data_IF_733838716286
#
_entry.id   IF_733838716286
#
_cell.length_a   1.000
_cell.length_b   1.000
_cell.length_c   1.000
_cell.angle_alpha   90.00
_cell.angle_beta   90.00
_cell.angle_gamma   90.00
#
_symmetry.space_group_name_H-M   'P 1'
#
loop_
_entity.id
_entity.type
_entity.pdbx_description
1 polymer ?
#
# COMPACT_ATOMS: atom_id res chain seq x y z
N UNK A 1 30.17 -13.81 3.05
CA UNK A 1 28.92 -14.07 3.99
C UNK A 1 28.45 -13.59 5.06
N UNK A 2 28.95 -12.95 5.93
CA UNK A 2 28.54 -12.07 6.90
C UNK A 2 28.38 -11.15 6.36
N UNK A 3 28.62 -10.32 5.32
CA UNK A 3 27.83 -9.11 4.90
C UNK A 3 26.68 -9.68 4.18
N UNK A 4 26.37 -10.71 3.56
CA UNK A 4 25.53 -10.79 2.84
C UNK A 4 23.97 -11.29 3.53
N UNK A 5 24.47 -12.08 4.66
CA UNK A 5 23.35 -12.25 5.76
C UNK A 5 22.98 -11.09 6.79
N UNK A 6 23.67 -9.77 6.91
CA UNK A 6 23.51 -8.47 7.47
C UNK A 6 22.58 -8.04 6.24
N UNK A 7 23.09 -7.97 5.18
CA UNK A 7 22.05 -7.23 4.70
C UNK A 7 20.73 -8.14 3.91
N UNK A 8 20.77 -9.25 3.78
CA UNK A 8 19.58 -10.37 3.92
C UNK A 8 18.51 -9.75 5.02
N UNK A 9 18.99 -9.92 6.53
CA UNK A 9 18.64 -9.70 7.60
C UNK A 9 17.24 -7.96 7.10
N UNK A 10 18.38 -6.74 7.11
CA UNK A 10 17.94 -5.82 6.87
C UNK A 10 16.89 -5.25 5.97
N UNK A 11 17.05 -6.34 4.74
CA UNK A 11 15.91 -6.48 3.77
C UNK A 11 14.50 -6.95 3.78
N UNK A 12 15.06 -7.94 4.67
CA UNK A 12 13.29 -8.79 5.45
C UNK A 12 12.51 -7.35 6.23
N UNK A 13 13.73 -7.10 7.32
CA UNK A 13 13.06 -5.98 8.27
C UNK A 13 12.71 -4.55 6.96
N UNK A 14 13.14 -3.97 6.33
CA UNK A 14 12.85 -3.12 5.00
C UNK A 14 11.16 -3.43 4.19
N UNK A 15 11.68 -4.91 4.14
CA UNK A 15 10.39 -5.48 3.10
C UNK A 15 9.49 -5.89 4.45
N UNK A 16 9.55 -6.40 5.43
CA UNK A 16 8.37 -5.96 6.27
C UNK A 16 7.79 -4.68 6.79
N UNK A 17 8.87 -3.71 7.04
CA UNK A 17 7.82 -2.19 7.47
C UNK A 17 7.16 -1.69 6.27
N UNK A 18 7.98 -1.73 4.93
CA UNK A 18 7.09 -1.40 3.65
C UNK A 18 6.38 -2.70 3.11
N UNK A 19 6.25 -3.77 3.64
CA UNK A 19 5.09 -4.69 3.55
C UNK A 19 4.08 -4.06 4.50
N UNK A 20 4.09 -3.67 5.62
CA UNK A 20 2.64 -3.67 6.28
C UNK A 20 0.94 -2.59 5.86
N UNK A 21 1.38 -1.48 4.70
CA UNK A 21 0.59 -1.08 4.33
C UNK A 21 -0.10 -2.20 3.25
N UNK A 22 0.77 -3.25 2.73
CA UNK A 22 0.39 -4.14 1.66
C UNK A 22 -0.93 -4.88 2.36
N UNK A 23 0.07 -5.34 3.28
CA UNK A 23 -0.84 -6.12 4.40
C UNK A 23 -2.01 -5.83 5.03
N UNK A 24 -1.97 -4.11 5.10
CA UNK A 24 -3.67 -3.62 5.02
C UNK A 24 -4.66 -3.67 3.85
N UNK A 25 -3.76 -3.26 2.88
CA UNK A 25 -4.43 -3.22 2.13
C UNK A 25 -5.37 -4.44 1.57
N UNK A 26 -4.20 -5.45 1.52
CA UNK A 26 -4.87 -7.02 1.66
C UNK A 26 -5.93 -7.40 2.71
N UNK A 27 -5.72 -6.77 3.62
CA UNK A 27 -6.58 -7.26 5.18
C UNK A 27 -8.14 -6.55 4.40
N UNK A 28 -8.22 -5.44 4.25
CA UNK A 28 -9.18 -4.42 3.65
C UNK A 28 -9.86 -4.71 2.34
N UNK A 29 -9.08 -4.98 1.58
CA UNK A 29 -10.04 -5.67 0.42
C UNK A 29 -10.74 -6.70 0.08
N UNK A 30 -9.94 -8.12 1.02
CA UNK A 30 -10.22 -9.31 1.24
C UNK A 30 -11.36 -9.43 2.00
N UNK A 31 -12.10 -8.14 2.54
CA UNK A 31 -13.85 -8.19 3.09
C UNK A 31 -14.57 -7.82 2.20
N UNK A 32 -14.35 -7.65 1.30
CA UNK A 32 -15.33 -7.51 -0.23
C UNK A 32 -15.74 -8.85 -0.52
N UNK A 33 -15.25 -10.03 -0.23
CA UNK A 33 -15.17 -11.31 -0.70
C UNK A 33 -16.56 -11.88 0.24
N UNK A 34 -17.60 -12.86 -0.21
CA UNK A 34 -18.01 -13.77 0.81
C UNK A 34 -17.39 -14.04 2.04
N UNK A 35 -17.90 -14.07 3.64
CA UNK A 35 -17.51 -13.94 4.75
C UNK A 35 -16.78 -15.48 4.36
N UNK A 36 -16.90 -17.16 4.25
CA UNK A 36 -16.44 -18.42 3.73
C UNK A 36 -15.00 -18.02 2.76
N UNK A 37 -14.87 -16.95 2.06
CA UNK A 37 -13.99 -17.10 0.86
C UNK A 37 -12.95 -16.08 0.99
N UNK A 38 -13.45 -15.12 2.29
CA UNK A 38 -11.67 -13.84 2.92
C UNK A 38 -10.46 -14.58 3.14
N UNK A 39 -10.68 -15.33 3.86
CA UNK A 39 -9.42 -16.30 4.39
C UNK A 39 -8.58 -16.45 2.69
N UNK A 40 -9.22 -17.71 1.75
CA UNK A 40 -9.23 -17.91 0.56
C UNK A 40 -8.48 -17.29 -0.20
N UNK A 41 -9.27 -15.89 -0.42
CA UNK A 41 -8.66 -14.70 -1.36
C UNK A 41 -7.32 -13.90 -0.78
N UNK A 42 -7.47 -14.24 0.80
CA UNK A 42 -6.18 -13.57 1.34
C UNK A 42 -4.91 -14.42 0.90
N UNK A 43 -5.08 -15.61 1.31
CA UNK A 43 -3.88 -16.55 1.48
C UNK A 43 -3.37 -17.12 -0.32
N UNK A 44 -4.61 -16.48 -1.40
CA UNK A 44 -4.37 -16.98 -2.51
C UNK A 44 -3.61 -15.62 -3.29
N UNK A 45 -4.64 -14.59 -2.95
CA UNK A 45 -3.77 -13.15 -3.28
C UNK A 45 -2.34 -13.02 -2.62
N UNK A 46 -1.96 -13.22 -1.71
CA UNK A 46 -0.81 -12.86 -1.04
C UNK A 46 0.20 -14.09 -1.67
N UNK A 47 -0.24 -15.42 -1.81
CA UNK A 47 0.76 -15.93 -2.48
C UNK A 47 0.97 -16.03 -4.20
N UNK A 48 0.25 -15.40 -4.78
CA UNK A 48 0.08 -15.22 -6.42
C UNK A 48 1.06 -13.50 -6.72
N UNK A 49 0.76 -12.78 -5.39
CA UNK A 49 1.72 -11.96 -5.30
C UNK A 49 3.04 -12.04 -5.26
N UNK A 50 3.43 -13.05 -4.31
CA UNK A 50 4.82 -13.40 -4.06
C UNK A 50 5.31 -14.07 -4.99
N UNK A 51 4.90 -14.61 -6.05
CA UNK A 51 5.25 -15.04 -7.39
C UNK A 51 5.08 -14.72 -8.17
N UNK A 52 4.40 -13.56 -8.50
CA UNK A 52 4.39 -11.97 -9.63
C UNK A 52 5.76 -11.38 -9.30
N UNK A 53 5.83 -11.05 -7.99
CA UNK A 53 6.88 -10.11 -7.52
C UNK A 53 8.41 -10.44 -7.47
N UNK A 54 8.53 -12.13 -7.48
CA UNK A 54 9.51 -12.90 -7.93
C UNK A 54 9.81 -12.60 -9.53
N UNK A 55 8.66 -12.52 -9.95
CA UNK A 55 8.68 -12.49 -11.64
C UNK A 55 8.83 -10.85 -12.18
N UNK A 56 8.27 -10.23 -11.65
CA UNK A 56 9.24 -8.83 -12.13
C UNK A 56 10.24 -8.23 -11.41
N UNK A 57 10.67 -8.94 -10.26
CA UNK A 57 12.46 -8.77 -9.67
C UNK A 57 13.43 -9.08 -10.80
N UNK A 58 13.12 -10.51 -11.63
CA UNK A 58 13.96 -11.12 -12.64
C UNK A 58 13.42 -9.84 -13.95
N UNK A 59 12.41 -9.66 -14.14
CA UNK A 59 12.28 -9.03 -15.39
C UNK A 59 12.92 -7.57 -14.93
N UNK A 60 12.96 -6.99 -13.71
CA UNK A 60 13.29 -5.45 -13.73
C UNK A 60 14.90 -5.38 -13.96
N UNK A 61 15.76 -6.77 -13.49
CA UNK A 61 17.13 -6.80 -13.59
C UNK A 61 17.39 -6.75 -15.25
N UNK A 62 16.75 -6.70 -15.99
CA UNK A 62 16.82 -6.57 -17.72
C UNK A 62 15.86 -5.54 -17.83
N UNK A 63 15.53 -4.87 -17.72
CA UNK A 63 15.07 -3.66 -18.16
C UNK A 63 15.43 -2.87 -17.55
N UNK A 64 15.39 -2.55 -16.45
CA UNK A 64 15.43 -1.23 -15.09
C UNK A 64 16.34 -0.22 -16.25
N UNK A 65 16.91 -0.02 -16.25
CA UNK A 65 17.76 0.57 -17.50
C UNK A 65 16.67 1.49 -18.74
N UNK A 66 16.30 0.70 -19.14
CA UNK A 66 15.18 1.45 -20.17
C UNK A 66 13.67 1.60 -19.48
N UNK A 67 13.62 1.64 -18.38
CA UNK A 67 11.94 1.85 -17.87
C UNK A 67 12.61 3.04 -17.02
N UNK A 68 13.53 4.15 -16.86
CA UNK A 68 14.33 5.09 -16.45
C UNK A 68 14.40 5.91 -17.58
N UNK A 69 14.68 5.46 -18.56
CA UNK A 69 14.69 6.47 -19.88
C UNK A 69 13.12 7.17 -19.96
N UNK A 70 13.12 8.69 -20.36
CA UNK A 70 11.85 9.28 -20.54
C UNK A 70 11.53 8.60 -22.39
N UNK A 71 10.27 8.28 -21.81
CA UNK A 71 9.51 7.72 -23.22
C UNK A 71 8.91 8.94 -23.64
N UNK A 72 8.44 10.20 -23.33
CA UNK A 72 7.52 11.30 -23.81
C UNK A 72 7.70 12.29 -22.66
N UNK A 73 8.07 13.66 -23.45
CA UNK A 73 8.23 14.90 -22.59
C UNK A 73 6.92 15.53 -23.09
N UNK A 74 5.98 16.11 -21.91
CA UNK A 74 4.93 16.91 -22.42
C UNK A 74 5.09 18.59 -21.76
N UNK A 75 4.93 18.82 -22.02
CA UNK A 75 5.38 21.03 -21.99
C UNK A 75 4.29 21.36 -22.36
N UNK A 76 2.99 21.64 -21.21
CA UNK A 76 1.76 21.67 -21.44
C UNK A 76 1.82 23.46 -20.81
N UNK A 77 2.42 24.30 -21.81
CA UNK A 77 2.81 25.23 -21.09
C UNK A 77 3.68 26.05 -19.82
N UNK A 78 3.66 26.94 -19.69
CA UNK A 78 4.58 27.83 -18.39
C UNK A 78 4.38 27.14 -17.46
N UNK A 79 3.16 27.12 -17.17
CA UNK A 79 2.62 26.27 -15.60
C UNK A 79 2.83 24.82 -15.53
N UNK A 80 3.08 23.53 -16.75
CA UNK A 80 2.89 22.71 -16.25
C UNK A 80 4.05 21.94 -17.07
N UNK A 81 5.13 21.14 -16.80
CA UNK A 81 6.41 20.59 -17.18
C UNK A 81 6.14 18.82 -16.65
N UNK A 82 6.46 18.55 -17.41
CA UNK A 82 7.09 16.64 -16.94
C UNK A 82 7.39 15.81 -17.91
N UNK A 83 8.55 15.06 -17.62
CA UNK A 83 9.29 13.86 -18.22
C UNK A 83 8.74 12.80 -18.01
N UNK A 84 8.19 12.24 -18.78
CA UNK A 84 7.42 11.01 -18.89
C UNK A 84 8.10 9.67 -18.76
N UNK A 85 8.26 8.51 -18.00
CA UNK A 85 8.52 7.37 -18.37
C UNK A 85 8.08 6.07 -17.21
N UNK A 86 8.48 4.68 -18.33
CA UNK A 86 7.78 3.76 -17.69
C UNK A 86 7.81 3.94 -16.37
N UNK A 87 8.56 4.01 -15.09
CA UNK A 87 8.10 3.85 -14.00
C UNK A 87 7.66 4.91 -13.08
N UNK A 88 7.67 6.17 -14.11
CA UNK A 88 6.54 7.15 -13.24
C UNK A 88 5.26 7.35 -13.79
N UNK A 89 4.85 6.57 -14.78
CA UNK A 89 3.27 6.48 -15.39
C UNK A 89 3.03 5.33 -14.40
N UNK A 90 3.74 4.05 -14.07
CA UNK A 90 3.24 3.53 -13.10
C UNK A 90 3.11 3.52 -11.83
N UNK A 91 3.61 4.26 -11.14
CA UNK A 91 3.55 4.80 -9.87
C UNK A 91 2.39 5.76 -9.79
N UNK A 92 2.24 6.97 -10.80
CA UNK A 92 1.42 7.66 -10.78
C UNK A 92 -0.15 6.41 -10.93
N UNK A 93 -0.35 6.13 -11.65
CA UNK A 93 -1.28 5.53 -12.05
C UNK A 93 -1.74 4.63 -10.76
N UNK A 94 -0.86 3.89 -9.80
CA UNK A 94 -1.16 3.41 -8.35
C UNK A 94 -1.61 4.61 -7.64
N UNK A 95 -0.47 5.48 -7.51
CA UNK A 95 -1.38 6.39 -6.46
C UNK A 95 -2.40 6.74 -6.18
N UNK A 96 -3.41 7.61 -7.93
CA UNK A 96 -4.78 7.53 -8.39
C UNK A 96 -5.30 6.85 -7.97
N UNK A 97 -5.12 5.27 -8.39
CA UNK A 97 -5.88 4.27 -7.92
C UNK A 97 -6.10 4.23 -6.66
N UNK A 98 -5.25 4.00 -5.77
CA UNK A 98 -5.12 3.80 -4.58
C UNK A 98 -5.89 5.13 -3.85
N UNK A 99 -5.59 6.51 -4.01
CA UNK A 99 -6.65 7.62 -3.51
C UNK A 99 -7.81 7.34 -3.76
N UNK A 100 -8.55 7.18 -5.53
CA UNK A 100 -9.82 7.29 -5.72
C UNK A 100 -10.49 6.00 -4.83
N UNK A 101 -9.78 4.92 -4.62
CA UNK A 101 -10.43 3.74 -3.55
C UNK A 101 -10.70 3.98 -2.32
N UNK A 102 -9.91 4.27 -1.83
CA UNK A 102 -9.66 5.19 -0.36
C UNK A 102 -11.04 6.28 -0.04
N UNK A 103 -10.88 7.27 -0.68
CA UNK A 103 -11.67 8.48 -0.92
C UNK A 103 -13.33 7.61 -1.29
N UNK A 104 -12.98 6.92 -2.08
CA UNK A 104 -15.07 5.99 -2.28
C UNK A 104 -14.89 4.90 -1.19
N UNK A 105 -14.04 4.28 -0.42
CA UNK A 105 -14.70 3.82 0.89
C UNK A 105 -15.19 5.36 1.56
N UNK A 106 -14.03 5.70 2.05
CA UNK A 106 -14.83 6.64 3.24
C UNK A 106 -15.62 7.11 2.74
N UNK A 107 -16.06 7.63 1.84
CA UNK A 107 -17.50 8.07 1.15
C UNK A 107 -18.05 7.39 1.71
N UNK A 108 -18.57 6.47 0.98
CA UNK A 108 -19.64 4.81 1.20
C UNK A 108 -19.90 4.90 3.12
N UNK A 109 -18.43 4.94 3.83
CA UNK A 109 -18.62 5.09 5.30
C UNK A 109 -19.60 5.84 5.89
N UNK A 110 -19.31 7.14 5.45
CA UNK A 110 -20.15 8.53 5.63
C UNK A 110 -21.50 8.09 4.96
N UNK A 111 -21.73 7.79 4.07
CA UNK A 111 -23.13 8.08 3.56
C UNK A 111 -24.06 7.07 3.61
N UNK A 112 -23.40 5.96 4.16
CA UNK A 112 -24.83 4.56 3.90
C UNK A 112 -24.72 4.59 5.44
N UNK A 113 -25.87 3.95 6.06
CA UNK A 113 -25.82 3.16 7.12
C UNK A 113 -25.90 1.86 7.51
N UNK A 114 -25.36 1.53 8.69
CA UNK A 114 -24.86 -0.24 8.65
C UNK A 114 -25.96 -0.75 8.32
N UNK A 115 -27.36 -0.54 8.18
CA UNK A 115 -28.05 -1.34 8.18
C UNK A 115 -28.34 -1.39 6.93
N UNK A 116 -28.05 -0.90 5.64
CA UNK A 116 -28.17 -0.84 4.12
C UNK A 116 -26.89 -1.51 3.68
N UNK A 117 -26.18 -1.97 4.37
CA UNK A 117 -24.43 -2.66 4.00
C UNK A 117 -24.99 -4.15 4.09
N UNK A 118 -25.55 -4.59 5.24
CA UNK A 118 -26.26 -6.01 4.33
C UNK A 118 -26.66 -6.16 3.19
N UNK A 119 -27.39 -5.61 2.71
CA UNK A 119 -27.74 -5.70 1.23
C UNK A 119 -26.93 -5.86 -0.03
N UNK A 120 -25.67 -5.17 0.55
CA UNK A 120 -24.62 -4.79 -0.09
C UNK A 120 -24.46 -6.74 -0.66
N UNK A 121 -24.68 -6.93 -2.45
CA UNK A 121 -24.05 -8.38 -2.80
C UNK A 121 -22.59 -8.09 -2.63
N UNK A 122 -21.79 -9.40 -1.91
CA UNK A 122 -20.60 -10.11 -2.11
C UNK A 122 -19.91 -9.51 -3.48
N UNK A 123 -18.63 -9.09 -3.14
CA UNK A 123 -18.25 -9.13 -4.65
C UNK A 123 -17.69 -10.90 -5.15
N UNK A 124 -17.43 -10.52 -6.55
CA UNK A 124 -16.85 -11.93 -6.85
C UNK A 124 -14.95 -12.46 -6.48
N UNK A 125 -14.47 -13.25 -6.05
CA UNK A 125 -13.28 -13.01 -4.93
C UNK A 125 -12.23 -13.05 -6.07
N UNK A 126 -12.55 -13.89 -7.34
CA UNK A 126 -11.66 -13.41 -8.29
C UNK A 126 -10.97 -12.35 -8.72
N UNK A 127 -12.18 -11.38 -8.78
CA UNK A 127 -11.76 -9.53 -8.86
C UNK A 127 -11.54 -9.59 -7.59
N UNK A 128 -10.85 -9.79 -6.74
CA UNK A 128 -10.89 -8.90 -5.61
C UNK A 128 -9.54 -9.62 -5.76
N UNK A 129 -9.00 -10.91 -5.84
CA UNK A 129 -7.60 -11.35 -6.44
C UNK A 129 -7.15 -10.70 -6.97
N UNK A 130 -7.31 -10.46 -7.84
CA UNK A 130 -7.02 -9.85 -9.14
C UNK A 130 -6.69 -8.25 -9.03
N UNK A 131 -7.45 -7.22 -8.15
CA UNK A 131 -7.44 -6.35 -7.40
C UNK A 131 -5.85 -6.58 -6.48
N UNK A 132 -5.87 -6.67 -5.83
CA UNK A 132 -5.07 -7.78 -4.52
C UNK A 132 -3.57 -7.50 -5.43
N UNK A 133 -3.82 -8.53 -6.93
CA UNK A 133 -2.43 -8.54 -6.92
C UNK A 133 -2.00 -7.49 -7.93
N UNK A 134 -2.86 -6.67 -8.43
CA UNK A 134 -2.46 -5.63 -8.94
C UNK A 134 -1.63 -4.66 -8.68
N UNK A 135 -2.57 -4.36 -7.14
CA UNK A 135 -2.07 -3.64 -6.17
C UNK A 135 -0.60 -3.78 -5.88
N UNK A 136 -0.20 -5.00 -5.34
CA UNK A 136 0.99 -5.59 -5.03
C UNK A 136 2.31 -5.61 -6.12
N UNK A 137 1.66 -5.82 -7.18
CA UNK A 137 2.79 -5.49 -8.42
C UNK A 137 3.39 -3.95 -8.36
N UNK A 138 2.19 -3.40 -8.20
CA UNK A 138 2.29 -1.67 -8.00
C UNK A 138 3.47 -1.27 -7.08
N UNK A 139 3.09 -1.77 -5.80
CA UNK A 139 3.88 -1.39 -4.42
C UNK A 139 4.70 -2.53 -4.70
N UNK A 140 5.37 -3.39 -5.55
CA UNK A 140 6.61 -4.12 -5.48
C UNK A 140 7.38 -3.22 -6.21
N UNK A 141 6.92 -2.47 -7.17
CA UNK A 141 8.19 -1.39 -8.24
C UNK A 141 8.77 -0.98 -7.23
N UNK A 142 8.33 0.10 -6.21
CA UNK A 142 9.28 1.22 -5.66
C UNK A 142 10.24 0.08 -4.50
N UNK A 143 9.45 -1.00 -4.06
CA UNK A 143 10.13 -1.50 -3.06
C UNK A 143 10.83 -2.32 -3.44
N UNK A 144 11.25 -2.73 -5.14
CA UNK A 144 12.11 -3.61 -5.77
C UNK A 144 13.70 -2.84 -6.05
N UNK A 145 12.87 -1.48 -5.92
CA UNK A 145 14.06 -0.20 -6.58
C UNK A 145 14.82 -0.38 -5.58
N UNK A 146 14.15 0.64 -4.29
CA UNK A 146 14.81 0.46 -3.06
C UNK A 146 15.67 -1.30 -2.50
N UNK A 147 15.06 -1.96 -2.83
CA UNK A 147 16.08 -3.32 -2.68
C UNK A 147 17.35 -3.20 -3.47
N UNK A 148 16.69 -2.88 -4.53
CA UNK A 148 18.06 -2.94 -5.21
C UNK A 148 18.86 -1.66 -5.06
N UNK A 149 18.64 -1.20 -4.98
CA UNK A 149 20.15 0.12 -4.57
C UNK A 149 21.07 -0.17 -2.96
N UNK A 150 20.42 -1.61 -2.53
CA UNK A 150 20.75 -1.87 -0.96
C UNK A 150 21.76 -3.18 -1.65
N UNK A 151 21.43 -3.92 -2.68
CA UNK A 151 22.31 -5.27 -3.77
C UNK A 151 21.80 -5.43 -4.49
N UNK A 152 22.69 -5.98 -5.22
CA UNK A 152 22.75 -6.44 -6.65
C UNK A 152 22.58 -7.97 -6.61
N UNK A 153 22.63 -8.67 -5.91
CA UNK A 153 22.70 -10.40 -5.93
C UNK A 153 20.90 -10.80 -5.65
N UNK A 154 20.70 -11.39 -6.62
CA UNK A 154 19.07 -11.85 -7.10
C UNK A 154 18.64 -12.47 -5.67
N UNK A 155 19.44 -13.28 -5.34
CA UNK A 155 19.05 -14.59 -4.60
C UNK A 155 18.89 -14.22 -3.24
N UNK A 156 19.50 -12.92 -2.87
CA UNK A 156 19.31 -12.11 -1.30
C UNK A 156 17.67 -11.63 -1.37
N UNK A 157 17.19 -10.69 -2.49
CA UNK A 157 16.49 -10.37 -2.56
C UNK A 157 15.14 -10.87 -2.80
N UNK A 158 15.23 -12.37 -3.38
CA UNK A 158 14.24 -13.25 -3.79
C UNK A 158 13.99 -14.12 -2.35
N UNK A 159 15.17 -14.37 -1.66
CA UNK A 159 14.58 -15.11 -0.49
C UNK A 159 14.04 -13.93 0.82
N UNK A 160 13.85 -12.73 0.51
CA UNK A 160 13.94 -11.47 1.22
C UNK A 160 12.66 -11.29 1.04
N UNK A 161 11.96 -11.34 -0.53
CA UNK A 161 10.64 -11.25 -0.82
C UNK A 161 9.81 -12.33 -0.31
N UNK A 162 10.11 -14.05 -0.49
CA UNK A 162 9.78 -15.16 -0.06
C UNK A 162 9.30 -15.08 1.71
N UNK A 163 10.35 -14.81 2.06
CA UNK A 163 10.34 -14.78 3.83
C UNK A 163 9.11 -13.62 4.52
N UNK A 164 9.54 -12.21 3.99
CA UNK A 164 8.31 -11.55 4.21
C UNK A 164 7.00 -11.73 3.77
N UNK A 165 6.68 -12.67 2.27
CA UNK A 165 5.41 -13.33 1.98
C UNK A 165 5.20 -14.16 2.92
N UNK A 166 5.84 -15.32 3.91
CA UNK A 166 5.28 -16.20 4.17
C UNK A 166 4.76 -15.37 5.88
N UNK A 167 5.56 -14.44 6.55
CA UNK A 167 5.41 -13.86 7.26
C UNK A 167 4.04 -12.99 7.14
N UNK A 168 3.65 -12.29 6.08
CA UNK A 168 2.25 -11.60 5.50
C UNK A 168 1.51 -12.32 5.33
N UNK A 169 1.44 -13.70 5.30
CA UNK A 169 0.03 -14.80 5.09
C UNK A 169 -0.16 -15.21 6.48
N UNK A 170 0.80 -15.47 7.21
CA UNK A 170 0.70 -15.79 9.04
C UNK A 170 -0.24 -14.90 9.61
N UNK A 171 0.60 -13.47 8.98
CA UNK A 171 -0.12 -12.19 10.00
C UNK A 171 -1.31 -11.97 9.16
N UNK A 172 -1.91 -12.04 8.22
CA UNK A 172 -3.10 -11.21 7.34
C UNK A 172 -4.45 -11.95 8.00
N UNK A 173 -4.51 -13.01 8.44
CA UNK A 173 -5.86 -13.39 9.38
C UNK A 173 -5.88 -12.61 10.50
N UNK A 174 -5.05 -12.32 11.65
CA UNK A 174 -4.72 -11.87 12.65
C UNK A 174 -4.98 -9.99 12.63
N UNK A 175 -4.19 -9.50 11.43
CA UNK A 175 -4.57 -8.49 11.05
C UNK A 175 -6.30 -7.77 10.64
N UNK A 176 -6.96 -9.15 9.92
CA UNK A 176 -7.93 -8.98 9.14
C UNK A 176 -8.89 -9.19 10.23
N UNK A 177 -8.82 -9.98 11.39
CA UNK A 177 -9.45 -10.26 12.73
C UNK A 177 -9.85 -8.63 13.46
N UNK A 178 -8.37 -8.72 13.33
CA UNK A 178 -9.01 -6.98 14.34
C UNK A 178 -8.97 -5.83 13.78
N UNK A 179 -9.23 -5.36 12.38
CA UNK A 179 -9.60 -4.92 12.04
C UNK A 179 -10.98 -5.08 11.92
N UNK A 180 -11.33 -6.27 11.59
CA UNK A 180 -13.31 -6.45 11.71
C UNK A 180 -13.39 -6.27 12.79
N UNK A 181 -12.85 -6.40 13.91
CA UNK A 181 -13.37 -6.27 15.59
C UNK A 181 -13.45 -5.06 15.61
N UNK A 182 -12.84 -4.24 15.28
CA UNK A 182 -12.51 -3.06 15.79
C UNK A 182 -12.69 -1.77 14.84
N UNK A 183 -14.11 -1.17 14.45
CA UNK A 183 -14.30 -0.69 13.31
C UNK A 183 -13.82 1.07 13.45
N UNK A 184 -13.28 1.68 13.87
CA UNK A 184 -12.35 2.62 14.41
C UNK A 184 -11.10 2.52 13.48
N UNK A 185 -10.62 1.08 13.77
CA UNK A 185 -9.06 0.95 13.05
C UNK A 185 -9.21 0.46 11.47
N UNK A 186 -10.48 0.03 11.02
CA UNK A 186 -10.58 -0.06 9.79
C UNK A 186 -10.61 1.42 8.72
N UNK A 187 -11.55 2.51 10.12
CA UNK A 187 -11.34 3.94 9.26
C UNK A 187 -9.48 4.26 9.01
N UNK A 188 -9.22 4.40 10.22
CA UNK A 188 -7.94 4.28 10.23
C UNK A 188 -7.02 3.70 9.41
N UNK A 189 -6.72 2.70 9.30
CA UNK A 189 -6.27 1.87 7.87
C UNK A 189 -6.66 2.56 6.31
N UNK A 190 -7.94 2.99 6.12
CA UNK A 190 -8.50 3.74 5.11
C UNK A 190 -7.59 5.27 5.04
N UNK A 191 -7.49 5.58 6.28
CA UNK A 191 -6.79 6.61 6.30
C UNK A 191 -5.15 6.96 6.11
N UNK A 192 -4.50 5.55 6.16
CA UNK A 192 -2.81 5.48 6.46
C UNK A 192 -2.94 4.61 4.89
N UNK A 193 -4.17 4.46 3.83
CA UNK A 193 -4.27 4.22 2.52
C UNK A 193 -4.36 5.43 1.58
N UNK A 194 -4.93 5.98 2.17
CA UNK A 194 -4.91 7.59 1.21
C UNK A 194 -3.35 8.20 1.91
N UNK A 195 -2.84 8.12 3.11
CA UNK A 195 -1.70 8.67 3.33
C UNK A 195 -0.67 8.16 2.16
N UNK A 196 -0.67 6.54 2.06
CA UNK A 196 -0.16 6.05 0.90
C UNK A 196 -0.29 6.63 -0.31
N UNK A 197 -1.17 6.61 -0.77
CA UNK A 197 -1.39 7.40 -2.20
C UNK A 197 -1.19 8.44 -2.87
N UNK A 198 -0.96 9.46 -1.89
CA UNK A 198 -0.22 10.78 -1.32
C UNK A 198 1.40 10.30 -1.69
N UNK A 199 1.82 9.38 -1.20
CA UNK A 199 2.98 9.08 -1.01
C UNK A 199 3.22 9.14 -2.45
N UNK A 200 2.56 7.71 -2.78
CA UNK A 200 2.85 7.38 -4.63
C UNK A 200 3.07 8.39 -5.44
N UNK A 201 1.91 9.19 -5.38
CA UNK A 201 1.34 10.43 -5.95
C UNK A 201 2.62 11.23 -6.38
N UNK A 202 3.08 11.80 -5.35
CA UNK A 202 4.28 12.97 -4.84
C UNK A 202 5.55 12.32 -5.67
N UNK A 203 5.98 10.78 -5.42
CA UNK A 203 6.74 9.94 -6.21
C UNK A 203 7.23 9.80 -7.15
N UNK A 204 6.06 9.68 -7.77
CA UNK A 204 5.58 9.25 -9.54
C UNK A 204 5.92 11.26 -10.06
N UNK A 205 5.36 11.76 -9.57
CA UNK A 205 5.29 13.09 -9.85
C UNK A 205 7.01 13.76 -9.76
N UNK A 206 8.06 13.45 -9.23
CA UNK A 206 9.28 13.36 -8.77
C UNK A 206 10.02 12.94 -10.02
N UNK A 207 9.52 11.29 -9.85
CA UNK A 207 9.89 10.24 -11.11
C UNK A 207 9.38 11.31 -12.69
N UNK A 208 8.24 11.67 -12.66
CA UNK A 208 7.74 12.31 -13.85
C UNK A 208 8.27 13.92 -14.11
N UNK A 209 9.29 13.99 -13.04
CA UNK A 209 9.66 15.38 -13.21
C UNK A 209 8.99 16.70 -13.68
N UNK A 210 7.51 16.03 -12.51
CA UNK A 210 6.62 17.30 -12.97
C UNK A 210 6.77 18.73 -12.21
N UNK A 211 6.75 19.63 -13.01
CA UNK A 211 6.82 20.80 -12.51
C UNK A 211 5.26 21.32 -12.33
N UNK A 212 4.94 22.50 -11.45
CA UNK A 212 3.79 22.90 -10.83
C UNK A 212 3.63 24.33 -10.26
N UNK A 213 3.38 25.26 -11.59
CA UNK A 213 3.62 26.86 -11.47
C UNK A 213 5.06 27.04 -11.17
N UNK A 214 6.04 26.73 -11.50
CA UNK A 214 6.95 26.69 -12.14
C UNK A 214 8.20 25.96 -10.64
N UNK A 215 7.55 24.98 -9.62
CA UNK A 215 7.94 24.53 -8.69
C UNK A 215 7.71 22.84 -8.82
N UNK A 216 9.18 22.22 -8.36
CA UNK A 216 9.13 20.84 -8.65
C UNK A 216 8.48 20.04 -7.96
N UNK A 217 7.97 19.44 -8.09
CA UNK A 217 7.43 18.08 -7.16
C UNK A 217 8.42 17.46 -6.52
N UNK A 218 8.47 17.22 -5.04
CA UNK A 218 9.15 16.18 -4.70
C UNK A 218 8.21 15.11 -4.20
N UNK A 219 8.92 13.66 -3.69
CA UNK A 219 8.69 12.50 -3.18
C UNK A 219 8.26 13.19 -1.89
N UNK A 220 7.76 12.82 -1.20
CA UNK A 220 7.24 12.66 0.55
C UNK A 220 8.61 12.30 1.18
N UNK A 221 8.91 12.55 1.79
CA UNK A 221 9.88 11.85 2.67
C UNK A 221 9.36 11.21 3.51
N UNK A 222 10.01 9.83 3.27
CA UNK A 222 9.26 8.61 4.36
C UNK A 222 9.27 8.72 5.91
N UNK A 223 10.26 9.68 6.47
CA UNK A 223 10.02 10.01 7.78
C UNK A 223 9.04 10.64 7.98
N UNK A 224 8.74 11.51 7.11
CA UNK A 224 7.39 12.45 7.41
C UNK A 224 5.94 11.36 7.27
N UNK A 225 6.04 10.46 6.58
CA UNK A 225 5.29 9.58 5.90
C UNK A 225 5.31 8.65 7.35
N UNK A 226 5.94 8.23 7.87
CA UNK A 226 5.61 7.42 8.97
C UNK A 226 5.46 8.89 10.47
N UNK A 227 5.91 9.30 10.38
CA UNK A 227 5.36 10.79 11.36
C UNK A 227 3.77 10.52 11.25
N UNK A 228 3.53 10.79 9.81
CA UNK A 228 1.94 11.20 9.64
C UNK A 228 0.80 9.94 10.35
N UNK A 229 1.53 8.93 10.15
CA UNK A 229 1.14 7.56 10.58
C UNK A 229 1.01 7.32 11.98
N UNK A 230 1.83 8.07 12.60
CA UNK A 230 2.22 8.04 14.47
C UNK A 230 1.50 8.80 14.23
N UNK A 231 1.15 10.14 13.74
CA UNK A 231 0.59 10.95 14.41
C UNK A 231 -1.10 10.43 14.53
N UNK A 232 -1.61 10.31 13.13
CA UNK A 232 -2.99 9.47 13.06
C UNK A 232 -3.09 8.22 14.03
N UNK A 233 -2.40 7.44 14.48
CA UNK A 233 -2.40 6.35 15.52
C UNK A 233 -2.95 7.32 17.19
N UNK A 234 -1.84 7.85 17.32
CA UNK A 234 -2.24 8.72 18.10
C UNK A 234 -3.35 9.34 19.19
N UNK A 235 -3.94 10.18 18.01
CA UNK A 235 -4.98 10.90 17.54
C UNK A 235 -6.51 9.78 17.96
N UNK A 236 -5.99 8.82 17.03
CA UNK A 236 -7.56 7.44 17.26
C UNK A 236 -7.45 7.26 18.48
N UNK A 237 -6.27 6.88 19.31
CA UNK A 237 -5.85 6.49 20.54
C UNK A 237 -6.70 6.96 21.85
N UNK A 238 -6.59 8.79 21.71
CA UNK A 238 -6.73 9.44 22.33
C UNK A 238 -8.47 9.70 21.76
N UNK A 239 -8.96 9.32 20.70
CA UNK A 239 -10.41 9.53 20.56
C UNK A 239 -11.25 8.05 21.12
N UNK A 240 -10.40 7.14 20.90
CA UNK A 240 -11.05 6.53 21.71
C UNK A 240 -10.70 5.94 23.31
N UNK A 241 -9.92 6.71 23.89
CA UNK A 241 -10.17 6.71 25.23
C UNK A 241 -11.42 7.92 25.78
N UNK A 242 -11.29 8.98 25.29
CA UNK A 242 -12.33 9.87 25.14
C UNK A 242 -13.48 9.48 24.90
N UNK A 243 -14.14 8.66 23.86
CA UNK A 243 -15.17 7.89 23.46
C UNK A 243 -15.73 7.28 24.55
N UNK A 244 -15.04 5.74 25.19
CA UNK A 244 -14.94 5.18 26.73
C UNK A 244 -15.54 6.18 27.37
N UNK A 245 -14.79 6.90 27.78
CA UNK A 245 -15.08 7.98 29.49
C UNK A 245 -16.22 8.67 29.39
N UNK A 246 -16.52 9.72 27.89
CA UNK A 246 -17.89 9.63 27.93
C UNK A 246 -19.10 8.72 27.80
N UNK A 247 -19.01 7.63 27.66
CA UNK A 247 -19.77 6.18 27.39
C UNK A 247 -19.79 5.85 29.15
N UNK A 248 -18.80 6.14 29.48
CA UNK A 248 -18.84 5.97 31.23
C UNK A 248 -19.59 6.64 31.75
N UNK A 249 -19.56 8.03 32.11
CA UNK A 249 -20.27 9.11 32.62
C UNK A 249 -21.67 9.03 32.17
N UNK A 250 -22.23 8.40 31.44
CA UNK A 250 -23.77 8.59 30.60
C UNK A 250 -24.34 7.49 31.54
N UNK A 251 -23.24 6.57 32.12
CA UNK A 251 -23.96 5.04 32.38
C UNK A 251 -24.09 5.38 34.22
N UNK A 252 -23.10 6.42 34.54
CA UNK A 252 -23.57 6.99 36.09
C UNK A 252 -24.21 7.59 36.46
N UNK A 253 -25.37 8.67 35.49
CA UNK A 253 -26.10 9.64 35.46
C UNK A 253 -27.32 8.54 35.24
#
# INVERSE_FOLDING_TARGET
>A
MIESIGTLLMLILLQAVLGFDNLLYISLESRRAPLEKQKMVRTVGIGLAIFLRIGLLFLLQFIIGMLKEPWFSLGFSNYFEGDFNGHSLIVLFGGIFILWTAINEIWHMMVFDPAEELNKKPSNPLKIIGLIVFMNLLFSFDSILGAMALTDEFWIMATAIVVSGILMIWLADGVSKFLQKNRMYEVLGLFVLLVVGIMLLTEGGELAKIKVFNQDIKAMNTGTFYFVIAILILIDIVQGKYQKNLLKNRKTN
#
